data_IF_950337792441
#
_entry.id   IF_950337792441
#
_cell.length_a   1.000
_cell.length_b   1.000
_cell.length_c   1.000
_cell.angle_alpha   90.00
_cell.angle_beta   90.00
_cell.angle_gamma   90.00
#
_symmetry.space_group_name_H-M   'P 1'
#
loop_
_entity.id
_entity.type
_entity.pdbx_description
1 polymer ?
#
# COMPACT_ATOMS: atom_id res chain seq x y z
N UNK A 1 -18.36 3.64 7.22
CA UNK A 1 -16.69 4.00 7.08
C UNK A 1 -16.06 3.46 8.32
N UNK A 2 -14.59 3.37 8.48
CA UNK A 2 -13.88 2.20 9.02
C UNK A 2 -12.88 3.50 9.61
N UNK A 3 -12.46 4.23 10.54
CA UNK A 3 -12.13 5.48 10.92
C UNK A 3 -10.43 5.05 12.02
N UNK A 4 -9.44 4.31 11.94
CA UNK A 4 -8.60 4.56 12.90
C UNK A 4 -7.54 4.96 13.09
N UNK A 5 -7.58 5.38 14.40
CA UNK A 5 -6.07 6.51 14.70
C UNK A 5 -5.21 5.89 15.56
N UNK A 6 -3.71 5.63 15.34
CA UNK A 6 -2.76 5.38 16.45
C UNK A 6 -3.40 6.21 17.81
N UNK A 7 -2.02 5.95 19.37
CA UNK A 7 -2.02 6.79 20.39
C UNK A 7 -1.09 7.88 20.32
N UNK A 8 -1.09 8.63 21.54
CA UNK A 8 0.10 9.47 21.45
C UNK A 8 1.42 8.66 21.78
N UNK A 9 2.28 9.41 21.49
CA UNK A 9 3.17 8.83 22.16
C UNK A 9 4.02 9.16 23.90
N UNK A 10 4.87 7.97 24.00
CA UNK A 10 5.34 8.29 25.64
C UNK A 10 5.72 9.16 25.57
N UNK A 11 5.98 9.73 26.19
CA UNK A 11 6.96 11.08 26.70
C UNK A 11 6.77 12.11 25.72
N UNK A 12 5.42 12.41 24.89
CA UNK A 12 5.41 13.26 24.02
C UNK A 12 3.73 14.48 24.43
N UNK A 13 4.32 15.24 25.55
CA UNK A 13 2.57 15.80 25.91
C UNK A 13 1.60 16.22 25.22
N UNK A 14 2.72 16.59 24.27
CA UNK A 14 1.39 17.77 22.96
C UNK A 14 0.59 16.33 22.03
N UNK A 15 1.49 15.01 21.87
CA UNK A 15 0.57 14.35 21.58
C UNK A 15 -0.41 14.07 21.80
N UNK A 16 -1.45 14.15 22.96
CA UNK A 16 -2.25 13.51 23.39
C UNK A 16 -3.21 14.98 22.96
N UNK A 17 -2.88 16.06 23.08
CA UNK A 17 -3.73 17.03 22.29
C UNK A 17 -3.91 17.15 20.29
N UNK A 18 -2.85 16.67 20.22
CA UNK A 18 -2.65 16.63 18.49
C UNK A 18 -3.42 15.56 18.31
N UNK A 19 -3.42 14.11 18.88
CA UNK A 19 -4.71 12.93 18.65
C UNK A 19 -5.70 13.67 18.82
N UNK A 20 -6.20 14.07 20.00
CA UNK A 20 -7.79 14.43 19.99
C UNK A 20 -8.42 15.30 19.45
N UNK A 21 -7.45 16.12 18.98
CA UNK A 21 -7.87 17.49 17.63
C UNK A 21 -7.90 16.19 16.44
N UNK A 22 -7.34 15.63 16.07
CA UNK A 22 -7.39 14.72 14.99
C UNK A 22 -8.48 14.08 14.89
N UNK A 23 -8.40 12.96 16.07
CA UNK A 23 -9.96 12.52 16.66
C UNK A 23 -11.11 13.44 16.17
N UNK A 24 -11.29 14.52 16.75
CA UNK A 24 -12.36 15.55 16.29
C UNK A 24 -13.34 15.44 15.18
N UNK A 25 -11.59 15.74 14.24
CA UNK A 25 -11.96 15.81 12.88
C UNK A 25 -13.35 14.77 12.39
N UNK A 26 -13.64 13.58 12.84
CA UNK A 26 -14.71 13.11 12.10
C UNK A 26 -16.18 13.67 12.85
N UNK A 27 -16.10 14.53 13.39
CA UNK A 27 -17.40 15.24 13.68
C UNK A 27 -17.66 16.07 12.68
N UNK A 28 -16.95 16.47 11.75
CA UNK A 28 -17.18 17.16 10.49
C UNK A 28 -17.97 16.39 8.98
N UNK A 29 -18.06 15.10 9.59
CA UNK A 29 -18.56 14.22 8.66
C UNK A 29 -20.00 14.76 8.51
N UNK A 30 -20.36 15.43 7.18
CA UNK A 30 -21.71 15.51 6.97
C UNK A 30 -22.77 14.60 6.05
N UNK A 31 -22.36 13.50 5.52
CA UNK A 31 -23.09 12.85 4.89
C UNK A 31 -23.43 11.62 6.08
N UNK A 32 -24.31 11.11 5.76
CA UNK A 32 -25.45 9.17 6.14
C UNK A 32 -24.10 8.59 5.99
N UNK A 33 -23.42 8.03 7.16
CA UNK A 33 -22.91 6.36 6.95
C UNK A 33 -22.73 6.12 7.84
N UNK A 34 -22.68 5.07 8.42
CA UNK A 34 -22.09 4.07 9.72
C UNK A 34 -20.57 4.42 9.53
N UNK A 35 -20.29 5.07 11.16
CA UNK A 35 -19.06 5.25 11.53
C UNK A 35 -18.84 4.28 12.64
N UNK A 36 -17.74 3.14 12.17
CA UNK A 36 -16.80 2.53 13.49
C UNK A 36 -15.45 3.31 13.66
N UNK A 37 -14.65 3.28 14.76
CA UNK A 37 -13.71 3.51 15.41
C UNK A 37 -12.72 2.64 15.72
N UNK A 38 -11.68 2.77 16.09
CA UNK A 38 -10.71 2.26 16.50
C UNK A 38 -9.22 2.95 16.49
N UNK A 39 -9.56 3.81 17.76
CA UNK A 39 -8.58 4.49 18.38
C UNK A 39 -7.36 3.69 19.42
N UNK A 40 -6.55 3.73 19.25
CA UNK A 40 -5.02 3.61 20.26
C UNK A 40 -5.14 4.61 21.46
N UNK A 41 -4.68 4.10 23.09
CA UNK A 41 -4.62 4.72 23.45
C UNK A 41 -3.00 4.92 23.69
N UNK A 42 -2.19 4.72 23.11
CA UNK A 42 -0.87 4.26 23.01
C UNK A 42 -0.58 3.92 21.73
N UNK A 43 0.67 5.19 21.18
CA UNK A 43 1.43 5.09 19.90
C UNK A 43 1.63 3.70 19.70
N UNK A 44 1.46 2.35 18.74
CA UNK A 44 1.68 0.99 18.16
C UNK A 44 2.86 1.10 17.03
N UNK A 45 3.14 2.60 15.96
CA UNK A 45 4.02 2.52 15.71
C UNK A 45 2.97 2.70 13.94
N UNK A 46 3.74 2.60 12.80
CA UNK A 46 3.79 2.85 11.31
C UNK A 46 3.23 1.23 11.04
N UNK A 47 4.25 0.18 11.31
CA UNK A 47 4.10 -1.07 11.30
C UNK A 47 2.64 -1.81 11.79
N UNK A 48 2.34 -1.85 13.33
CA UNK A 48 1.43 -2.57 13.76
C UNK A 48 -0.06 -2.01 13.96
N UNK A 49 0.28 -0.82 13.83
CA UNK A 49 -1.55 0.43 14.49
C UNK A 49 -1.95 -0.36 12.75
N UNK A 50 -0.86 0.25 11.53
CA UNK A 50 -1.99 -0.20 10.28
C UNK A 50 -2.50 -1.56 10.29
N UNK A 51 -1.46 -2.72 10.31
CA UNK A 51 -1.91 -4.04 10.10
C UNK A 51 -2.51 -4.47 11.50
N UNK A 52 -2.93 -3.83 12.21
CA UNK A 52 -4.30 -3.76 13.68
C UNK A 52 -5.21 -3.50 12.90
N UNK A 53 -5.04 -2.21 12.57
CA UNK A 53 -6.46 -1.42 12.05
C UNK A 53 -7.11 -1.95 10.69
N UNK A 54 -6.05 -2.57 9.43
CA UNK A 54 -6.77 -3.66 8.66
C UNK A 54 -7.36 -4.76 8.94
N UNK A 55 -6.93 -5.59 9.87
CA UNK A 55 -6.65 -6.63 10.80
C UNK A 55 -8.69 -6.76 11.21
N UNK A 56 -8.66 -5.37 11.98
CA UNK A 56 -9.68 -5.29 12.54
C UNK A 56 -11.03 -4.95 11.37
N UNK A 57 -10.71 -4.03 10.54
CA UNK A 57 -11.64 -3.79 9.59
C UNK A 57 -11.98 -5.03 8.51
N UNK A 58 -11.36 -6.03 8.34
CA UNK A 58 -11.55 -7.19 7.66
C UNK A 58 -12.72 -8.10 8.66
N UNK A 59 -12.36 -8.00 10.29
CA UNK A 59 -13.48 -8.90 10.79
C UNK A 59 -14.86 -8.09 10.45
N UNK A 60 -15.21 -7.19 9.71
CA UNK A 60 -16.51 -6.63 9.70
C UNK A 60 -16.88 -6.52 8.25
N UNK A 61 -15.76 -5.99 7.19
CA UNK A 61 -16.68 -6.17 5.73
C UNK A 61 -15.24 -7.95 5.06
N UNK A 62 -15.89 -7.85 4.00
CA UNK A 62 -15.51 -8.92 3.25
C UNK A 62 -14.05 -8.23 2.25
N UNK A 63 -14.32 -6.89 1.83
CA UNK A 63 -13.59 -5.79 1.32
C UNK A 63 -14.14 -4.77 1.37
N UNK A 64 -12.73 -3.44 0.68
CA UNK A 64 -13.14 -2.58 0.65
C UNK A 64 -11.59 -1.22 0.12
N UNK A 65 -11.66 -0.13 0.34
CA UNK A 65 -10.68 0.57 0.11
C UNK A 65 -10.37 1.01 1.42
N UNK A 66 -8.75 1.04 1.31
CA UNK A 66 -8.14 1.60 2.04
C UNK A 66 -7.46 2.57 1.63
N UNK A 67 -7.58 4.09 2.88
CA UNK A 67 -6.54 5.02 2.52
C UNK A 67 -5.78 5.56 3.84
N UNK A 68 -4.58 6.07 3.78
CA UNK A 68 -3.76 6.97 4.47
C UNK A 68 -4.66 8.10 5.01
N UNK A 69 -4.04 8.96 5.79
CA UNK A 69 -4.72 10.33 6.21
C UNK A 69 -4.09 10.88 5.28
N UNK A 70 -2.90 11.01 4.86
CA UNK A 70 -2.11 11.95 4.09
C UNK A 70 -1.91 11.40 2.10
N UNK A 71 -2.88 10.56 2.00
CA UNK A 71 -3.18 9.81 0.91
C UNK A 71 -5.14 10.86 0.38
N UNK A 72 -4.35 11.76 -0.65
CA UNK A 72 -5.85 12.08 -1.49
C UNK A 72 -6.15 11.55 -3.18
N UNK A 73 -7.50 10.83 -2.80
CA UNK A 73 -7.57 10.29 -4.12
C UNK A 73 -8.46 10.97 -4.79
N UNK A 74 -8.33 11.10 -6.37
CA UNK A 74 -8.90 11.71 -7.35
C UNK A 74 -11.12 10.57 -6.97
N UNK A 75 -11.59 11.32 -7.62
CA UNK A 75 -13.15 11.36 -7.67
C UNK A 75 -13.47 10.00 -8.45
N UNK A 76 -12.34 9.95 -9.18
CA UNK A 76 -12.86 8.30 -10.49
C UNK A 76 -11.77 7.07 -9.60
N UNK A 77 -11.22 7.32 -8.64
CA UNK A 77 -10.72 6.19 -7.84
C UNK A 77 -11.40 5.13 -7.36
N UNK A 78 -12.34 5.79 -6.82
CA UNK A 78 -13.86 5.01 -5.62
C UNK A 78 -14.73 4.36 -7.13
N UNK A 79 -14.94 4.75 -7.96
CA UNK A 79 -15.42 4.02 -8.67
C UNK A 79 -14.75 2.84 -9.71
N UNK A 80 -13.51 3.77 -10.02
CA UNK A 80 -11.95 2.37 -10.37
C UNK A 80 -12.25 1.21 -9.56
N UNK A 81 -11.85 1.51 -8.08
CA UNK A 81 -11.74 0.69 -7.26
C UNK A 81 -13.12 -0.58 -7.17
N UNK A 82 -14.52 0.21 -6.88
CA UNK A 82 -15.96 -0.93 -7.21
C UNK A 82 -15.60 -1.15 -8.06
N UNK A 83 -15.39 -0.79 -8.97
CA UNK A 83 -15.72 -1.92 -10.71
C UNK A 83 -15.11 -3.50 -10.67
N UNK A 84 -13.20 -2.98 -9.86
CA UNK A 84 -12.40 -3.49 -9.91
C UNK A 84 -12.51 -5.12 -8.91
N UNK A 85 -12.67 -4.54 -7.66
CA UNK A 85 -13.50 -5.15 -6.70
C UNK A 85 -14.53 -6.45 -6.92
N UNK A 86 -15.68 -6.14 -7.68
CA UNK A 86 -16.45 -7.02 -7.73
C UNK A 86 -15.90 -8.16 -9.44
N UNK A 87 -15.11 -7.40 -10.05
CA UNK A 87 -14.79 -7.96 -11.14
C UNK A 87 -13.57 -9.24 -10.92
N UNK A 88 -12.80 -8.81 -9.98
CA UNK A 88 -11.79 -9.87 -9.43
C UNK A 88 -12.04 -10.19 -7.79
N UNK A 89 -13.54 -10.16 -7.40
CA UNK A 89 -14.12 -11.45 -5.90
C UNK A 89 -13.95 -12.60 -6.02
N UNK A 90 -13.62 -13.02 -6.55
CA UNK A 90 -13.52 -14.54 -6.80
C UNK A 90 -12.07 -14.89 -7.57
N UNK A 91 -11.46 -14.12 -7.92
CA UNK A 91 -9.70 -14.24 -7.88
C UNK A 91 -8.59 -14.53 -7.55
N UNK A 92 -8.54 -15.25 -6.93
CA UNK A 92 -7.74 -15.55 -5.64
C UNK A 92 -5.72 -14.97 -6.37
N UNK A 93 -6.13 -14.64 -7.73
CA UNK A 93 -4.72 -14.33 -7.99
C UNK A 93 -4.65 -12.97 -7.83
N UNK A 94 -5.54 -12.32 -8.00
CA UNK A 94 -5.43 -10.49 -7.79
C UNK A 94 -5.85 -10.39 -6.26
N UNK A 95 -4.95 -10.12 -5.48
CA UNK A 95 -4.91 -9.36 -4.47
C UNK A 95 -4.85 -8.03 -3.54
N UNK A 96 -4.69 -7.50 -4.60
CA UNK A 96 -4.72 -5.93 -4.31
C UNK A 96 -5.02 -4.81 -5.37
N UNK A 97 -5.52 -3.56 -5.56
CA UNK A 97 -5.80 -2.78 -6.34
C UNK A 97 -5.33 -1.61 -6.27
N UNK A 98 -4.10 -1.20 -6.86
CA UNK A 98 -3.80 0.29 -6.40
C UNK A 98 -4.34 1.18 -6.53
N UNK A 99 -4.03 2.13 -6.41
CA UNK A 99 -4.40 3.20 -7.04
C UNK A 99 -3.35 4.39 -7.59
N UNK A 100 -2.18 4.34 -7.14
CA UNK A 100 -0.85 4.60 -7.11
C UNK A 100 -0.50 4.13 -8.70
N UNK A 101 0.41 4.71 -9.37
CA UNK A 101 0.81 4.41 -11.04
C UNK A 101 2.26 5.55 -10.87
N UNK A 102 3.05 4.81 -11.07
CA UNK A 102 4.78 5.55 -11.16
C UNK A 102 4.90 5.77 -12.81
N UNK A 103 4.46 4.90 -13.36
CA UNK A 103 4.59 4.79 -14.72
C UNK A 103 4.16 6.36 -15.93
N UNK A 104 5.09 6.68 -16.54
CA UNK A 104 5.55 8.15 -17.15
C UNK A 104 4.47 8.05 -18.17
N UNK A 105 3.73 6.97 -18.87
CA UNK A 105 2.49 6.70 -19.67
C UNK A 105 1.82 5.66 -19.54
N UNK A 106 1.08 5.11 -20.59
CA UNK A 106 0.38 3.87 -20.42
C UNK A 106 1.03 3.03 -21.77
N UNK A 107 1.16 1.71 -21.42
CA UNK A 107 1.66 1.11 -22.87
C UNK A 107 0.86 0.40 -23.61
N UNK A 108 -0.20 0.25 -23.14
CA UNK A 108 -1.38 0.00 -24.13
C UNK A 108 -2.52 1.05 -24.09
N UNK A 109 -3.45 0.75 -24.40
CA UNK A 109 -5.27 0.99 -24.08
C UNK A 109 -6.14 0.77 -23.01
N UNK A 110 -5.58 -0.35 -22.07
CA UNK A 110 -5.94 -0.65 -20.90
C UNK A 110 -6.45 0.36 -19.89
N UNK A 111 -6.71 0.23 -19.11
CA UNK A 111 -7.06 1.25 -17.93
C UNK A 111 -6.05 0.93 -16.87
N UNK A 112 -5.45 -0.63 -16.80
CA UNK A 112 -4.72 -0.85 -15.73
C UNK A 112 -3.82 -2.06 -16.58
N UNK A 113 -2.66 -2.35 -15.28
CA UNK A 113 -2.12 -3.60 -15.84
C UNK A 113 -1.70 -3.94 -14.58
N UNK A 114 -1.41 -5.79 -14.90
CA UNK A 114 -0.98 -6.55 -13.72
C UNK A 114 0.66 -6.02 -13.32
N UNK A 115 1.02 -6.15 -11.84
CA UNK A 115 1.74 -6.02 -11.40
C UNK A 115 2.61 -7.05 -10.37
N UNK A 116 3.48 -7.60 -9.82
CA UNK A 116 4.06 -7.82 -8.64
C UNK A 116 4.34 -7.01 -7.71
N UNK A 117 4.75 -5.73 -8.05
CA UNK A 117 4.99 -4.49 -6.81
C UNK A 117 3.95 -3.98 -6.77
N UNK A 118 3.36 -3.96 -5.26
CA UNK A 118 2.14 -3.63 -4.75
C UNK A 118 2.15 -1.77 -3.99
N UNK A 119 1.34 -1.02 -4.37
CA UNK A 119 1.42 0.32 -4.13
C UNK A 119 0.59 0.91 -3.45
N UNK A 120 1.11 1.22 -1.85
CA UNK A 120 -0.14 1.23 -0.71
C UNK A 120 -0.60 2.74 -0.57
N UNK A 121 -0.38 3.83 -1.08
CA UNK A 121 -0.90 5.16 -1.38
C UNK A 121 -2.23 4.88 -1.94
N UNK A 122 -3.26 5.21 -1.05
CA UNK A 122 -4.60 4.56 -1.64
C UNK A 122 -4.88 3.28 -2.82
N UNK A 123 -5.63 2.03 -1.70
CA UNK A 123 -5.77 0.90 -2.62
C UNK A 123 -7.08 -0.06 -1.99
N UNK A 124 -7.39 -1.06 -2.66
CA UNK A 124 -8.16 -1.91 -2.32
C UNK A 124 -7.84 -2.81 -2.13
N UNK A 125 -8.55 -3.93 -1.31
CA UNK A 125 -8.76 -5.49 -1.32
C UNK A 125 -9.61 -6.03 -0.55
N UNK A 126 -9.42 -7.18 -0.34
CA UNK A 126 -10.29 -8.47 -0.10
C UNK A 126 -10.17 -9.07 1.59
N UNK A 127 -10.87 -9.22 2.14
CA UNK A 127 -10.39 -10.16 3.51
C UNK A 127 -9.82 -11.58 2.96
N UNK A 128 -10.58 -12.56 1.95
CA UNK A 128 -9.46 -13.42 1.10
C UNK A 128 -8.20 -13.17 0.95
N UNK A 129 -7.75 -11.94 0.50
CA UNK A 129 -6.32 -11.84 0.54
C UNK A 129 -5.94 -11.51 1.31
N UNK A 130 -6.15 -10.37 2.36
CA UNK A 130 -5.28 -10.19 3.51
C UNK A 130 -5.87 -11.40 4.91
N UNK A 131 -6.47 -11.99 4.72
CA UNK A 131 -5.99 -13.45 5.58
C UNK A 131 -4.89 -14.13 5.09
N UNK A 132 -4.20 -14.14 4.30
CA UNK A 132 -2.68 -14.63 4.02
C UNK A 132 -1.80 -13.66 4.62
N UNK A 133 -1.80 -12.72 5.39
CA UNK A 133 -1.38 -11.92 5.83
C UNK A 133 -0.85 -12.14 7.06
N UNK A 134 0.35 -12.24 7.87
CA UNK A 134 1.04 -12.28 8.77
C UNK A 134 2.07 -11.08 9.16
N UNK A 135 2.00 -10.31 10.25
CA UNK A 135 2.68 -9.73 10.60
C UNK A 135 4.26 -9.81 11.04
N UNK A 136 3.99 -10.72 11.58
CA UNK A 136 5.54 -11.31 12.23
C UNK A 136 6.24 -12.42 11.50
N UNK A 137 6.81 -11.97 10.22
CA UNK A 137 7.69 -12.06 8.98
C UNK A 137 8.99 -13.40 9.62
N UNK A 138 9.76 -13.28 10.93
CA UNK A 138 10.16 -13.80 11.59
C UNK A 138 9.51 -15.21 11.78
N UNK A 139 8.35 -15.40 11.64
CA UNK A 139 7.87 -16.98 12.05
C UNK A 139 8.18 -17.69 10.35
N UNK A 140 8.66 -17.20 9.71
CA UNK A 140 8.86 -17.73 8.17
C UNK A 140 10.31 -17.88 8.51
N UNK A 141 10.91 -19.35 7.96
CA UNK A 141 12.09 -19.81 7.90
C UNK A 141 13.20 -19.32 6.95
N UNK A 142 14.09 -18.46 6.72
CA UNK A 142 15.16 -18.06 5.89
C UNK A 142 14.99 -18.98 4.34
N UNK A 143 14.87 -20.32 4.61
CA UNK A 143 15.02 -20.77 3.44
C UNK A 143 13.61 -20.92 2.63
N UNK A 144 12.09 -20.47 3.72
CA UNK A 144 11.35 -20.65 2.47
C UNK A 144 11.30 -18.90 2.47
N UNK A 145 11.67 -18.06 3.37
CA UNK A 145 11.94 -16.84 2.56
C UNK A 145 12.40 -16.35 1.18
N UNK A 146 13.59 -16.96 1.58
CA UNK A 146 14.77 -17.22 -0.31
C UNK A 146 14.15 -18.13 -1.05
N UNK A 147 13.39 -18.55 -0.81
CA UNK A 147 12.22 -19.38 -1.78
C UNK A 147 11.85 -18.51 -2.36
N UNK A 148 10.77 -17.78 -1.67
CA UNK A 148 9.77 -16.95 -2.44
C UNK A 148 10.39 -15.68 -3.29
N UNK A 149 11.82 -15.07 -2.81
CA UNK A 149 12.49 -14.34 -3.31
C UNK A 149 13.03 -14.71 -5.23
N UNK A 150 13.25 -16.22 -4.30
CA UNK A 150 14.25 -16.86 -5.88
C UNK A 150 13.22 -17.11 -7.10
N UNK A 151 11.74 -17.17 -6.42
CA UNK A 151 10.85 -17.69 -7.56
C UNK A 151 10.37 -16.62 -8.04
N UNK A 152 10.44 -15.28 -7.29
CA UNK A 152 9.40 -14.00 -7.52
C UNK A 152 10.43 -13.32 -8.34
N UNK A 153 12.14 -13.48 -8.16
CA UNK A 153 12.88 -12.76 -9.37
C UNK A 153 13.79 -13.15 -9.79
N UNK A 154 14.00 -12.90 -11.32
CA UNK A 154 15.20 -13.93 -11.96
C UNK A 154 16.95 -13.44 -11.63
N UNK A 155 16.26 -11.63 -11.44
CA UNK A 155 17.93 -11.27 -11.37
C UNK A 155 18.36 -11.47 -10.09
N UNK A 156 19.89 -11.30 -9.88
CA UNK A 156 20.62 -11.46 -9.05
C UNK A 156 20.59 -9.89 -7.79
N UNK A 157 20.74 -9.07 -8.50
CA UNK A 157 20.39 -7.59 -7.93
C UNK A 157 19.47 -7.44 -7.06
N UNK A 158 18.13 -7.82 -7.92
CA UNK A 158 16.64 -7.64 -7.50
C UNK A 158 16.53 -9.12 -5.81
N UNK A 159 17.26 -9.82 -6.21
CA UNK A 159 16.89 -10.98 -5.40
C UNK A 159 18.03 -10.72 -3.96
N UNK A 160 19.03 -9.62 -4.12
CA UNK A 160 20.10 -9.30 -3.23
C UNK A 160 19.20 -8.10 -2.04
N UNK A 161 18.75 -7.24 -3.30
CA UNK A 161 17.21 -5.79 -2.18
C UNK A 161 16.59 -6.74 -1.67
N UNK A 162 15.81 -7.30 -2.09
CA UNK A 162 14.73 -7.73 -1.75
C UNK A 162 14.58 -8.46 -0.54
N UNK A 163 15.65 -9.64 -0.20
CA UNK A 163 16.42 -10.24 0.67
C UNK A 163 16.90 -9.35 1.99
N UNK A 164 17.55 -8.29 1.64
CA UNK A 164 18.25 -7.28 2.68
C UNK A 164 16.87 -6.29 3.30
N UNK A 165 15.70 -6.03 2.38
CA UNK A 165 14.67 -5.56 2.88
C UNK A 165 13.94 -6.38 3.46
N UNK A 166 13.68 -7.44 3.92
CA UNK A 166 13.06 -8.62 4.34
C UNK A 166 14.21 -8.56 5.40
N UNK A 167 15.33 -8.63 5.58
CA UNK A 167 16.21 -8.62 6.97
C UNK A 167 15.99 -7.00 7.70
N UNK A 168 15.49 -6.05 7.31
CA UNK A 168 15.02 -4.92 7.52
C UNK A 168 14.06 -5.06 8.57
N UNK A 169 13.08 -5.61 7.96
CA UNK A 169 11.80 -6.27 8.63
C UNK A 169 11.87 -7.09 9.68
N UNK A 170 12.59 -7.86 9.33
CA UNK A 170 12.70 -9.33 10.82
C UNK A 170 13.62 -7.86 12.00
N UNK A 171 14.43 -7.33 11.56
CA UNK A 171 15.55 -6.33 12.44
C UNK A 171 14.70 -5.47 13.21
N UNK A 172 13.56 -5.29 12.91
CA UNK A 172 12.45 -4.20 13.75
C UNK A 172 12.08 -2.88 12.72
N UNK A 173 12.48 -2.97 11.43
CA UNK A 173 11.95 -1.84 10.88
C UNK A 173 10.62 -1.59 10.87
N UNK A 174 9.33 -0.36 11.24
CA UNK A 174 8.62 -0.08 11.61
C UNK A 174 7.21 0.04 10.54
N UNK A 175 7.17 -1.49 9.77
CA UNK A 175 6.50 -1.32 8.85
C UNK A 175 5.73 -2.37 8.28
N UNK A 176 4.20 -2.26 7.44
CA UNK A 176 3.84 -3.33 7.16
C UNK A 176 3.65 -3.85 5.74
N UNK A 177 3.88 -2.84 5.13
CA UNK A 177 3.53 -2.76 3.37
C UNK A 177 4.47 -3.90 2.93
N UNK A 178 5.75 -3.84 3.67
CA UNK A 178 7.06 -5.00 2.88
C UNK A 178 5.78 -6.57 3.01
N UNK A 179 5.94 -6.62 4.30
CA UNK A 179 5.21 -8.19 4.31
C UNK A 179 4.24 -8.20 3.97
N UNK A 180 3.32 -7.35 3.66
CA UNK A 180 2.09 -7.69 2.53
C UNK A 180 2.24 -8.21 1.55
N UNK A 181 3.73 -7.04 0.36
CA UNK A 181 4.14 -7.50 -0.48
C UNK A 181 4.09 -8.85 -0.88
N UNK A 182 5.73 -9.41 0.73
CA UNK A 182 5.95 -10.75 0.82
C UNK A 182 4.52 -11.45 0.58
N UNK A 183 4.05 -11.65 1.34
CA UNK A 183 2.65 -12.54 1.57
C UNK A 183 2.07 -12.86 0.36
N UNK A 184 1.68 -11.45 -0.83
CA UNK A 184 1.42 -11.46 -1.81
C UNK A 184 2.45 -12.36 -3.05
N UNK A 185 3.47 -12.15 -2.76
CA UNK A 185 4.61 -13.02 -3.73
C UNK A 185 4.36 -14.59 -3.19
N UNK A 186 4.61 -15.02 -2.12
CA UNK A 186 4.43 -16.20 -1.53
C UNK A 186 3.36 -17.26 -1.86
N UNK A 187 2.11 -16.00 -2.14
CA UNK A 187 0.63 -16.88 -2.52
C UNK A 187 0.78 -16.53 -3.93
N UNK A 188 2.12 -16.23 -5.03
CA UNK A 188 1.67 -15.85 -6.53
C UNK A 188 0.33 -14.66 -6.74
N UNK A 189 0.42 -14.12 -6.01
CA UNK A 189 -0.58 -13.07 -6.52
C UNK A 189 0.38 -11.92 -6.87
N UNK A 190 -1.02 -11.23 -7.75
CA UNK A 190 -0.54 -10.17 -8.10
C UNK A 190 -1.25 -8.72 -7.61
N UNK A 191 -0.94 -7.48 -7.66
CA UNK A 191 -1.81 -5.99 -8.06
C UNK A 191 -2.10 -5.65 -9.36
N UNK A 192 -3.55 -5.19 -9.16
CA UNK A 192 -3.66 -4.66 -10.04
C UNK A 192 -3.16 -2.84 -10.36
N UNK A 193 -2.78 -2.12 -11.38
CA UNK A 193 -2.04 -0.94 -10.84
C UNK A 193 -2.53 -0.05 -12.12
N UNK A 194 -3.27 1.15 -12.15
CA UNK A 194 -3.83 2.00 -12.81
C UNK A 194 -2.66 2.79 -13.74
N UNK A 195 -2.94 2.90 -15.16
CA UNK A 195 -1.69 2.81 -16.18
C UNK A 195 -1.67 4.78 -15.76
N UNK A 196 -2.73 5.47 -15.26
CA UNK A 196 -2.37 6.67 -14.52
C UNK A 196 -2.98 6.68 -12.90
N UNK A 197 -1.66 7.53 -12.64
CA UNK A 197 -2.14 8.10 -10.80
C UNK A 197 -3.16 8.51 -10.53
N UNK A 198 -4.10 8.19 -9.78
CA UNK A 198 -5.15 8.28 -9.15
C UNK A 198 -4.89 9.02 -7.65
N UNK A 199 -3.79 8.77 -6.88
CA UNK A 199 -3.77 9.27 -5.56
C UNK A 199 -2.43 10.62 -5.65
N UNK A 200 -2.45 11.63 -4.95
CA UNK A 200 -1.57 12.23 -4.41
C UNK A 200 -1.22 12.12 -2.91
N UNK A 201 -0.39 11.96 -2.55
CA UNK A 201 0.24 11.89 -1.77
C UNK A 201 0.86 13.04 -0.78
N UNK A 202 0.04 13.94 0.57
CA UNK A 202 0.58 14.90 0.74
C UNK A 202 1.33 15.04 2.05
N UNK A 203 2.23 13.83 1.82
CA UNK A 203 2.81 13.35 3.50
C UNK A 203 4.54 14.11 3.07
N UNK A 204 4.32 14.79 2.39
CA UNK A 204 6.11 14.90 2.13
C UNK A 204 6.21 16.47 3.11
N UNK A 205 7.19 16.12 4.03
CA UNK A 205 7.89 17.41 4.49
C UNK A 205 8.59 16.94 6.16
N UNK A 206 8.64 18.06 6.60
CA UNK A 206 8.82 18.30 8.11
C UNK A 206 8.27 17.48 9.36
N UNK A 207 7.01 16.89 9.04
CA UNK A 207 5.72 16.24 9.76
C UNK A 207 5.58 14.82 8.98
N UNK A 208 6.10 14.78 7.99
CA UNK A 208 6.08 13.54 7.23
C UNK A 208 6.73 12.28 8.31
N UNK A 209 6.10 10.90 8.62
CA UNK A 209 6.70 10.49 8.86
C UNK A 209 7.49 9.27 8.07
N UNK A 210 7.81 9.41 7.34
CA UNK A 210 8.86 8.59 6.21
C UNK A 210 9.55 9.29 5.22
N UNK A 211 9.15 10.08 4.65
CA UNK A 211 9.05 11.05 3.64
C UNK A 211 9.45 12.18 3.92
N UNK A 212 10.63 12.40 3.88
CA UNK A 212 11.17 13.92 4.23
C UNK A 212 11.85 14.83 3.45
N UNK A 213 11.85 14.05 2.07
CA UNK A 213 12.59 14.94 0.94
C UNK A 213 11.33 15.72 0.20
N UNK A 214 11.07 16.96 0.68
CA UNK A 214 10.34 17.52 -0.54
C UNK A 214 10.57 18.03 -1.56
N UNK A 215 11.90 17.52 -2.55
CA UNK A 215 11.95 17.55 -3.49
C UNK A 215 12.28 16.09 -4.02
N UNK A 216 11.23 15.01 -3.40
CA UNK A 216 11.20 13.86 -4.06
C UNK A 216 10.31 14.15 -5.25
N UNK A 217 10.46 13.68 -6.46
CA UNK A 217 9.55 13.37 -7.70
C UNK A 217 8.29 13.15 -7.50
N UNK A 218 8.01 12.12 -6.60
CA UNK A 218 6.78 11.33 -6.11
C UNK A 218 5.53 12.04 -5.23
N UNK A 219 6.44 13.67 -4.67
CA UNK A 219 5.22 14.45 -4.19
C UNK A 219 4.67 15.51 -5.44
N UNK A 220 5.08 15.05 -6.57
CA UNK A 220 4.70 16.26 -7.58
C UNK A 220 3.88 15.16 -8.54
N UNK A 221 3.80 14.26 -8.17
CA UNK A 221 2.76 13.06 -9.03
C UNK A 221 1.39 13.83 -9.26
N UNK A 222 0.90 13.83 -10.56
CA UNK A 222 -0.35 14.59 -10.90
C UNK A 222 -1.62 13.31 -10.58
N UNK A 223 -2.12 13.30 -10.74
CA UNK A 223 -3.53 12.55 -10.81
C UNK A 223 -4.53 13.05 -12.04
N UNK A 224 -5.03 11.75 -12.74
CA UNK A 224 -5.78 11.75 -13.36
C UNK A 224 -7.00 11.10 -13.65
N UNK A 225 -8.39 11.71 -13.99
CA UNK A 225 -9.49 11.26 -14.07
C UNK A 225 -9.72 10.16 -14.94
N UNK A 226 -10.62 8.72 -14.56
CA UNK A 226 -10.55 7.87 -15.58
C UNK A 226 -12.13 7.46 -15.61
N UNK A 227 -11.95 7.72 -16.78
CA UNK A 227 -14.23 8.01 -17.22
C UNK A 227 -14.78 6.55 -17.43
N UNK A 228 -13.77 5.87 -17.63
CA UNK A 228 -14.03 4.09 -17.77
C UNK A 228 -12.54 2.99 -17.76
N UNK A 229 -13.62 1.83 -17.80
CA UNK A 229 -12.66 0.78 -17.13
C UNK A 229 -12.41 -0.19 -18.54
N UNK A 230 -11.31 -0.24 -19.03
CA UNK A 230 -10.74 -0.82 -20.35
C UNK A 230 -10.10 -1.85 -19.42
N UNK A 231 -10.10 -3.18 -19.49
CA UNK A 231 -9.78 -4.62 -18.73
C UNK A 231 -9.10 -5.05 -19.88
N UNK A 232 -7.68 -5.43 -19.64
CA UNK A 232 -6.83 -6.83 -20.20
C UNK A 232 -7.30 -7.73 -20.40
N UNK A 233 -7.26 -8.27 -21.29
CA UNK A 233 -8.07 -9.55 -21.82
C UNK A 233 -6.80 -11.10 -21.10
N UNK A 234 -6.09 -10.62 -20.22
CA UNK A 234 -5.13 -11.56 -20.31
C UNK A 234 -4.69 -11.53 -18.19
N UNK A 235 -4.78 -11.94 -17.95
CA UNK A 235 -3.84 -11.59 -16.27
C UNK A 235 -2.51 -12.43 -16.10
N UNK A 236 -1.70 -11.75 -16.49
CA UNK A 236 -0.74 -11.95 -16.82
C UNK A 236 0.32 -10.40 -16.51
N UNK A 237 1.32 -10.56 -15.67
CA UNK A 237 2.68 -9.51 -15.26
C UNK A 237 2.96 -8.54 -16.64
N UNK A 238 2.33 -7.26 -16.36
CA UNK A 238 3.52 -6.55 -17.47
C UNK A 238 4.99 -6.24 -17.14
N UNK A 239 5.67 -7.35 -17.95
CA UNK A 239 7.03 -7.32 -17.95
C UNK A 239 7.71 -5.73 -17.90
N UNK A 240 7.58 -5.31 -18.91
CA UNK A 240 7.74 -4.14 -19.62
C UNK A 240 7.43 -2.95 -18.39
N UNK A 241 5.98 -2.57 -17.84
CA UNK A 241 6.46 -1.82 -16.85
C UNK A 241 6.65 -1.74 -15.63
N UNK A 242 6.29 -3.55 -15.29
CA UNK A 242 7.64 -3.77 -14.13
C UNK A 242 9.16 -3.71 -14.07
N UNK A 243 10.09 -3.56 -15.27
CA UNK A 243 11.10 -3.57 -15.67
C UNK A 243 11.27 -1.85 -15.23
N UNK A 244 10.26 -1.07 -16.26
CA UNK A 244 10.64 0.09 -16.40
C UNK A 244 10.15 0.39 -14.96
N UNK A 245 9.30 0.61 -13.56
CA UNK A 245 9.74 0.75 -12.09
C UNK A 245 11.00 0.00 -11.22
N UNK A 246 11.37 -1.18 -11.77
CA UNK A 246 12.58 -1.39 -11.35
C UNK A 246 13.68 -0.83 -11.56
N UNK A 247 13.67 -0.01 -12.47
CA UNK A 247 14.82 0.53 -13.01
C UNK A 247 14.86 2.57 -13.16
N UNK A 248 13.61 2.40 -12.50
CA UNK A 248 13.47 4.02 -12.19
C UNK A 248 13.00 4.33 -10.93
N UNK A 249 12.23 3.47 -10.48
CA UNK A 249 11.82 3.81 -8.93
C UNK A 249 12.50 2.87 -8.40
N UNK A 250 12.64 1.93 -8.38
CA UNK A 250 13.22 0.83 -7.40
C UNK A 250 14.66 0.69 -7.08
N UNK A 251 15.16 1.07 -8.36
CA UNK A 251 16.60 0.99 -8.08
C UNK A 251 17.73 2.37 -8.53
N UNK A 252 16.82 3.33 -8.82
CA UNK A 252 17.52 4.82 -9.62
C UNK A 252 17.25 6.03 -8.50
N UNK A 253 16.31 5.58 -7.65
CA UNK A 253 16.36 6.94 -6.95
C UNK A 253 17.59 6.41 -5.91
N UNK A 254 18.32 7.70 -5.32
CA UNK A 254 19.26 7.61 -3.85
C UNK A 254 18.75 6.57 -3.25
N UNK A 255 18.71 5.01 -3.37
CA UNK A 255 18.34 4.28 -1.89
C UNK A 255 19.05 4.85 -0.56
N UNK A 256 19.51 5.59 -0.57
CA UNK A 256 20.23 6.34 0.69
C UNK A 256 18.89 6.43 2.15
N UNK A 257 18.00 6.48 1.81
CA UNK A 257 16.68 6.54 2.74
C UNK A 257 17.23 6.00 3.61
N UNK A 258 17.70 4.37 3.88
CA UNK A 258 17.38 3.52 4.76
C UNK A 258 19.06 2.58 5.09
N UNK A 259 19.96 3.33 4.95
CA UNK A 259 21.35 2.92 4.68
C UNK A 259 22.16 3.85 5.51
N UNK A 260 21.60 4.69 6.32
CA UNK A 260 22.37 5.69 7.55
C UNK A 260 21.42 5.82 8.65
#
# INVERSE_FOLDING_TARGET
MFIAADGPRPNHPKDTERCQTTREIINQIDWECEIKTLFHETNLGCGLAPATAITWFFKHVEEGIILEDDCLPNTSFFNYCENLIEKYRCNEKIKMICGTSYQPKPLNSNTYYFSKYPHVWGWATWRRAWNEYNFNLKQESDEVRGSVVNKTFSNRRDRKLWNDNMKMIINGLDAWDYQFMYWMWKNDGLCVIPWKNLISNLGFGDQATHTHDNNSNQSEMQQFEINGIKHPKIISLDKEADKWERDNILLNSDYEYFYN
#
